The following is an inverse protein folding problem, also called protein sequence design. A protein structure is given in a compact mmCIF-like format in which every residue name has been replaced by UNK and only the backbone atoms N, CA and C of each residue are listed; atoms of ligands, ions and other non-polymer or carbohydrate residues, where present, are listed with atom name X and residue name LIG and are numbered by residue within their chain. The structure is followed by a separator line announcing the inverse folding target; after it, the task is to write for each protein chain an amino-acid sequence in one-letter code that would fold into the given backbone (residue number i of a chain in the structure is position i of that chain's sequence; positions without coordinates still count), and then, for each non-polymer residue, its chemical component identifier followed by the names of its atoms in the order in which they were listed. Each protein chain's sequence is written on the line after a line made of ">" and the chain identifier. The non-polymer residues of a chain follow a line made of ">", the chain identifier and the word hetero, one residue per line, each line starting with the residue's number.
data_IF_999878228938
#
_entry.id   IF_999878228938
#
_cell.length_a   1.000
_cell.length_b   1.000
_cell.length_c   1.000
_cell.angle_alpha   90.00
_cell.angle_beta   90.00
_cell.angle_gamma   90.00
#
_symmetry.space_group_name_H-M   'P 1'
#
loop_
_entity.id
_entity.type
_entity.pdbx_description
1 polymer ?
#
# COMPACT_ATOMS: atom_id res chain seq x y z
N UNK A 1 3.20 -21.76 -33.17
CA UNK A 1 4.38 -21.44 -32.25
C UNK A 1 4.37 -19.93 -31.31
N UNK A 2 4.55 -19.58 -30.42
CA UNK A 2 4.75 -18.26 -29.78
C UNK A 2 5.36 -17.10 -30.45
N UNK A 3 5.59 -15.81 -30.63
CA UNK A 3 6.29 -14.86 -31.52
C UNK A 3 6.83 -14.42 -29.90
N UNK A 4 8.30 -14.62 -29.16
CA UNK A 4 8.59 -13.93 -28.42
C UNK A 4 8.92 -12.40 -29.29
N UNK A 5 9.23 -11.23 -28.57
CA UNK A 5 9.83 -10.01 -28.48
C UNK A 5 10.73 -9.89 -27.62
N UNK A 6 11.64 -8.73 -27.95
CA UNK A 6 12.35 -8.35 -26.62
C UNK A 6 12.05 -7.30 -25.96
N UNK A 7 12.63 -7.07 -24.48
CA UNK A 7 12.31 -5.56 -23.75
C UNK A 7 13.37 -4.87 -24.26
N UNK A 8 12.71 -3.59 -24.08
CA UNK A 8 13.64 -2.30 -24.64
C UNK A 8 13.69 -1.71 -23.33
N UNK A 9 14.67 -0.85 -23.03
CA UNK A 9 14.88 -0.38 -21.93
C UNK A 9 15.27 1.34 -22.40
N UNK A 10 14.00 2.47 -21.63
CA UNK A 10 14.18 3.37 -22.19
C UNK A 10 14.74 4.09 -21.18
N UNK A 11 16.49 4.76 -21.73
CA UNK A 11 17.59 5.09 -21.03
C UNK A 11 17.14 6.80 -20.36
N UNK A 12 16.72 7.36 -21.30
CA UNK A 12 16.02 8.88 -21.53
C UNK A 12 14.70 8.89 -20.83
N UNK A 13 14.96 9.25 -19.19
CA UNK A 13 13.98 9.11 -18.35
C UNK A 13 13.05 10.91 -18.68
N UNK A 14 13.70 11.84 -18.75
CA UNK A 14 13.73 12.97 -19.76
C UNK A 14 12.45 13.15 -20.75
N UNK A 15 12.79 12.31 -21.66
CA UNK A 15 11.40 11.50 -22.76
C UNK A 15 10.19 11.83 -22.22
N UNK A 16 10.00 10.90 -21.04
CA UNK A 16 8.99 11.14 -20.42
C UNK A 16 8.62 12.01 -19.32
N UNK A 17 9.28 12.13 -18.64
CA UNK A 17 9.41 13.11 -17.36
C UNK A 17 10.12 14.55 -17.56
N UNK A 18 9.99 15.63 -18.13
CA UNK A 18 10.85 16.21 -19.00
C UNK A 18 11.60 17.30 -17.49
N UNK A 19 10.57 17.21 -16.52
CA UNK A 19 11.18 17.91 -15.17
C UNK A 19 10.58 17.14 -14.40
N UNK A 20 11.61 17.09 -13.11
CA UNK A 20 11.41 16.20 -11.98
C UNK A 20 10.75 16.21 -10.89
N UNK A 21 10.69 17.53 -10.52
CA UNK A 21 9.35 18.56 -9.45
C UNK A 21 7.97 18.62 -10.40
N UNK A 22 7.94 18.63 -11.72
CA UNK A 22 6.54 19.19 -12.26
C UNK A 22 5.96 18.27 -12.63
N UNK A 23 6.82 16.80 -13.46
CA UNK A 23 6.06 15.99 -13.79
C UNK A 23 6.10 14.63 -13.34
N UNK A 24 7.54 14.28 -12.65
CA UNK A 24 7.81 12.94 -12.10
C UNK A 24 7.54 12.96 -11.19
N UNK A 25 7.96 14.23 -9.97
CA UNK A 25 7.13 14.41 -8.28
C UNK A 25 5.63 13.86 -8.37
N UNK A 26 4.84 14.50 -8.43
CA UNK A 26 3.52 14.42 -9.04
C UNK A 26 2.75 12.55 -9.45
N UNK A 27 3.57 12.72 -10.49
CA UNK A 27 3.51 11.11 -11.44
C UNK A 27 4.05 10.20 -10.30
N UNK A 28 5.39 10.18 -9.38
CA UNK A 28 5.68 9.29 -8.49
C UNK A 28 3.80 9.06 -7.21
N UNK A 29 3.77 10.50 -6.71
CA UNK A 29 3.25 10.43 -5.76
C UNK A 29 1.41 9.87 -6.37
N UNK A 30 0.89 10.31 -7.50
CA UNK A 30 -0.22 9.56 -7.84
C UNK A 30 -0.47 8.11 -8.05
N UNK A 31 1.30 7.46 -8.32
CA UNK A 31 1.30 6.06 -8.37
C UNK A 31 2.35 5.16 -7.53
N UNK A 32 2.42 5.92 -6.39
CA UNK A 32 3.10 5.51 -5.10
C UNK A 32 3.03 4.11 -4.83
N UNK A 33 1.94 3.40 -5.36
CA UNK A 33 1.80 2.02 -4.89
C UNK A 33 2.54 0.81 -5.88
N UNK A 34 3.09 1.12 -6.66
CA UNK A 34 4.66 0.76 -7.52
C UNK A 34 5.33 0.80 -6.88
N UNK A 35 6.33 1.83 -6.62
CA UNK A 35 7.03 2.18 -5.24
C UNK A 35 6.68 1.42 -4.38
N UNK A 36 5.76 1.15 -3.60
CA UNK A 36 5.33 0.66 -2.48
C UNK A 36 5.61 -0.93 -2.48
N UNK A 37 5.08 -1.47 -3.53
CA UNK A 37 4.97 -2.76 -4.17
C UNK A 37 6.26 -3.43 -4.25
N UNK A 38 7.32 -2.59 -4.37
CA UNK A 38 8.82 -2.56 -4.91
C UNK A 38 9.81 -2.60 -3.63
N UNK A 39 9.60 -1.93 -2.71
CA UNK A 39 10.19 -1.68 -0.90
C UNK A 39 9.49 -2.82 -0.13
N UNK A 40 8.01 -3.06 -0.44
CA UNK A 40 7.51 -3.60 0.32
C UNK A 40 7.07 -3.75 1.62
N UNK A 41 6.40 -1.91 1.43
CA UNK A 41 6.23 -1.28 2.65
C UNK A 41 4.41 -0.81 1.82
N UNK A 42 3.32 -0.26 3.29
CA UNK A 42 2.12 -0.05 2.34
C UNK A 42 2.59 1.63 2.36
N UNK A 43 2.25 2.22 1.55
CA UNK A 43 2.50 3.75 1.79
C UNK A 43 1.48 4.37 1.14
N UNK A 44 1.09 5.53 2.08
CA UNK A 44 0.11 6.64 1.96
C UNK A 44 0.73 7.99 1.85
N UNK A 45 0.88 8.68 0.74
CA UNK A 45 1.14 10.06 0.56
C UNK A 45 0.40 10.52 1.39
N UNK A 46 1.20 11.50 2.30
CA UNK A 46 0.59 12.92 2.77
C UNK A 46 0.62 13.85 2.49
N UNK A 47 1.91 14.23 1.44
CA UNK A 47 2.18 15.86 1.20
C UNK A 47 3.54 16.06 0.15
N UNK A 48 3.08 16.59 -0.67
CA UNK A 48 4.51 16.58 -1.87
C UNK A 48 4.71 18.05 -1.58
N UNK A 49 6.52 18.61 -2.27
CA UNK A 49 6.88 19.42 -1.67
C UNK A 49 6.84 20.37 -0.39
N UNK A 50 7.00 19.02 0.62
CA UNK A 50 6.76 19.24 2.25
C UNK A 50 8.39 19.86 2.62
N UNK A 51 8.13 21.16 3.66
CA UNK A 51 8.79 21.73 4.35
C UNK A 51 9.40 21.51 5.35
N UNK A 52 10.80 21.76 5.25
CA UNK A 52 12.06 21.40 6.12
C UNK A 52 12.98 22.46 6.48
N UNK A 53 12.37 23.33 7.17
CA UNK A 53 13.33 24.68 7.80
C UNK A 53 12.72 25.43 6.47
N UNK A 54 13.83 25.70 5.81
CA UNK A 54 14.12 26.52 4.38
C UNK A 54 14.04 25.64 2.95
N UNK A 55 13.46 24.56 3.23
CA UNK A 55 14.24 23.11 2.17
C UNK A 55 12.77 22.47 1.88
N UNK A 56 12.65 21.96 1.21
CA UNK A 56 11.21 20.84 0.96
C UNK A 56 11.58 19.23 0.85
N UNK A 57 11.11 18.43 1.14
CA UNK A 57 11.34 16.87 1.05
C UNK A 57 10.88 16.95 -0.47
N UNK A 58 10.73 16.00 -1.36
CA UNK A 58 9.96 15.73 -2.56
C UNK A 58 8.59 15.17 -2.23
N UNK A 59 8.32 14.09 -1.31
CA UNK A 59 7.20 13.73 -1.16
C UNK A 59 7.58 12.99 0.85
N UNK A 60 6.57 13.78 1.38
CA UNK A 60 6.42 12.92 2.92
C UNK A 60 4.87 12.00 2.72
N UNK A 61 5.31 11.21 3.31
CA UNK A 61 4.18 10.02 3.26
C UNK A 61 4.30 8.80 4.76
N UNK A 62 3.29 8.25 5.21
CA UNK A 62 3.18 7.59 6.20
C UNK A 62 3.16 5.91 6.05
N UNK A 63 3.74 5.28 6.67
CA UNK A 63 3.01 3.57 6.59
C UNK A 63 2.00 3.63 7.30
N UNK A 64 1.07 2.94 5.88
CA UNK A 64 -0.41 2.41 6.12
C UNK A 64 -0.22 1.54 7.59
N UNK A 65 -1.06 1.89 8.11
CA UNK A 65 -1.49 0.93 10.17
C UNK A 65 -0.51 1.06 10.72
N UNK A 66 0.72 1.81 10.29
CA UNK A 66 1.91 1.98 11.54
C UNK A 66 1.93 4.01 11.93
N UNK A 67 2.68 4.27 12.70
CA UNK A 67 2.98 5.51 12.97
C UNK A 67 4.34 6.26 12.26
N UNK A 68 4.76 5.00 11.40
CA UNK A 68 6.00 5.34 10.75
C UNK A 68 5.95 6.43 9.47
N UNK A 69 7.36 7.54 9.93
CA UNK A 69 7.25 8.41 8.82
C UNK A 69 7.79 8.66 7.67
N UNK A 70 7.96 8.19 6.62
CA UNK A 70 8.35 8.06 5.34
C UNK A 70 8.37 9.55 4.57
N UNK A 71 9.83 9.47 4.23
CA UNK A 71 10.61 10.55 2.93
C UNK A 71 11.19 10.03 1.99
N UNK A 72 10.43 10.30 0.79
CA UNK A 72 11.10 10.07 -0.43
C UNK A 72 11.48 11.16 -1.03
N UNK A 73 12.89 11.04 -1.54
CA UNK A 73 13.58 11.77 -2.35
C UNK A 73 13.75 11.19 -3.65
N UNK A 74 13.58 11.98 -5.03
CA UNK A 74 13.43 12.06 -6.55
C UNK A 74 14.53 12.46 -7.20
N UNK A 75 15.18 11.73 -7.61
CA UNK A 75 16.28 12.47 -9.09
C UNK A 75 16.16 11.45 -10.27
N UNK A 76 15.76 12.30 -11.00
CA UNK A 76 16.25 11.65 -12.67
C UNK A 76 17.20 12.00 -13.06
N UNK A 77 18.78 11.71 -12.28
CA UNK A 77 19.84 11.72 -12.65
C UNK A 77 20.30 10.50 -11.80
N UNK A 78 21.67 10.46 -11.90
CA UNK A 78 22.72 9.54 -11.35
C UNK A 78 23.02 10.09 -9.60
N UNK A 79 23.07 9.14 -8.81
CA UNK A 79 23.38 9.26 -7.56
C UNK A 79 24.32 10.46 -7.13
N UNK A 80 23.87 11.62 -6.32
CA UNK A 80 25.18 12.55 -5.76
C UNK A 80 25.14 12.87 -4.28
N UNK A 81 26.13 13.49 -3.80
CA UNK A 81 26.08 13.94 -2.45
C UNK A 81 25.57 15.17 -1.78
N UNK A 82 25.09 16.00 -2.82
CA UNK A 82 23.89 17.07 -2.52
C UNK A 82 22.46 16.41 -2.38
N UNK A 83 22.32 15.11 -2.61
CA UNK A 83 20.96 14.40 -2.47
C UNK A 83 21.00 13.88 -1.13
N UNK A 84 22.39 13.14 -0.87
CA UNK A 84 22.62 11.98 0.31
C UNK A 84 22.65 13.26 1.08
N UNK A 85 23.13 14.47 0.79
CA UNK A 85 23.20 15.18 2.11
C UNK A 85 21.53 15.61 3.01
N UNK A 86 20.59 16.00 2.25
CA UNK A 86 19.13 16.47 1.54
C UNK A 86 18.79 15.17 2.45
N UNK A 87 18.70 13.84 2.16
CA UNK A 87 17.96 12.73 2.38
C UNK A 87 18.00 13.03 4.05
N UNK A 88 19.41 12.75 4.71
CA UNK A 88 19.99 13.65 5.75
C UNK A 88 19.69 14.30 6.57
N UNK A 89 19.32 15.44 6.50
CA UNK A 89 18.81 16.51 6.93
C UNK A 89 17.14 16.37 7.04
N UNK A 90 16.55 16.03 5.74
CA UNK A 90 15.17 15.68 6.16
C UNK A 90 14.40 14.75 6.94
N UNK A 91 15.01 13.39 6.81
CA UNK A 91 15.21 12.21 8.09
C UNK A 91 15.10 12.94 9.38
N UNK A 92 16.15 13.87 9.71
CA UNK A 92 16.50 14.49 10.78
C UNK A 92 15.34 15.33 11.04
N UNK A 93 15.08 16.39 10.15
CA UNK A 93 13.78 17.05 11.00
C UNK A 93 12.89 16.98 10.37
N UNK A 94 11.94 15.67 10.03
CA UNK A 94 10.66 15.26 9.95
C UNK A 94 10.53 14.02 10.86
N UNK A 95 11.49 13.99 11.60
CA UNK A 95 12.06 12.37 12.24
C UNK A 95 11.45 11.19 11.67
N UNK A 96 11.60 11.21 10.43
CA UNK A 96 11.40 10.17 9.66
C UNK A 96 12.04 8.77 10.13
N UNK A 97 11.39 7.80 9.92
CA UNK A 97 11.54 6.30 10.25
C UNK A 97 12.10 5.24 8.94
N UNK A 98 11.82 6.03 7.75
CA UNK A 98 11.89 5.31 6.54
C UNK A 98 12.50 6.01 5.43
N UNK A 99 13.91 6.14 4.89
CA UNK A 99 13.80 7.21 3.36
C UNK A 99 14.19 6.53 2.60
N UNK A 100 13.42 6.94 1.59
CA UNK A 100 13.39 6.12 0.28
C UNK A 100 14.35 7.16 -0.95
N UNK A 101 15.31 6.77 -1.44
CA UNK A 101 15.73 7.38 -2.53
C UNK A 101 15.86 6.85 -3.98
N UNK A 102 14.94 7.70 -4.79
CA UNK A 102 14.50 6.89 -6.09
C UNK A 102 15.75 7.87 -7.32
N UNK A 103 16.25 7.05 -8.05
CA UNK A 103 17.03 7.56 -8.96
C UNK A 103 17.10 6.70 -10.22
N UNK A 104 17.58 7.47 -11.33
CA UNK A 104 18.10 6.97 -12.63
C UNK A 104 19.32 5.59 -12.48
N UNK A 105 20.22 6.48 -11.94
CA UNK A 105 21.16 5.05 -11.41
C UNK A 105 21.83 4.95 -10.33
N UNK A 106 22.24 4.26 -9.31
CA UNK A 106 23.31 4.40 -8.31
C UNK A 106 24.61 4.47 -8.48
N UNK A 107 25.07 5.09 -8.25
CA UNK A 107 26.33 4.90 -7.61
C UNK A 107 26.93 4.00 -7.10
N UNK A 108 27.79 3.06 -7.10
CA UNK A 108 28.45 2.54 -5.79
C UNK A 108 29.22 2.94 -4.76
N UNK A 109 29.44 4.23 -4.82
CA UNK A 109 29.83 4.65 -3.54
C UNK A 109 28.93 5.28 -2.75
N UNK A 110 27.80 5.50 -3.46
CA UNK A 110 26.55 6.08 -2.97
C UNK A 110 25.73 5.22 -2.04
N UNK A 111 25.60 3.57 -2.83
CA UNK A 111 25.33 2.43 -2.51
C UNK A 111 25.92 1.63 -1.34
N UNK A 112 27.20 1.70 -1.04
CA UNK A 112 28.07 1.73 0.02
C UNK A 112 27.59 2.73 0.83
N UNK A 113 27.06 4.23 0.83
CA UNK A 113 26.96 5.11 1.72
C UNK A 113 25.60 4.85 2.52
N UNK A 114 24.82 4.01 1.45
CA UNK A 114 23.61 3.74 1.79
C UNK A 114 23.38 2.34 2.97
N UNK A 115 24.31 1.52 2.80
CA UNK A 115 24.83 0.34 3.26
C UNK A 115 25.10 1.18 4.72
N UNK A 116 26.25 1.55 4.64
CA UNK A 116 26.64 2.15 5.99
C UNK A 116 25.69 2.53 6.69
N UNK A 117 24.91 3.67 6.63
CA UNK A 117 23.80 4.12 6.83
C UNK A 117 22.84 3.13 7.82
N UNK A 118 22.43 1.99 7.05
CA UNK A 118 21.66 1.20 7.29
C UNK A 118 22.24 0.16 8.58
N UNK A 119 24.22 0.26 8.60
CA UNK A 119 24.47 -0.48 9.62
C UNK A 119 24.96 0.08 10.73
N UNK A 120 24.71 1.67 10.78
CA UNK A 120 24.97 2.21 11.83
C UNK A 120 24.38 2.99 12.72
N UNK A 121 22.83 3.44 12.19
CA UNK A 121 21.80 4.21 12.07
C UNK A 121 20.67 3.31 13.44
N UNK A 122 19.87 3.69 14.25
CA UNK A 122 18.90 3.10 14.95
C UNK A 122 18.12 2.29 14.06
N UNK A 123 17.86 0.82 14.68
CA UNK A 123 17.16 -0.38 14.20
C UNK A 123 15.74 0.47 13.57
N UNK A 124 14.99 1.55 14.31
CA UNK A 124 13.74 2.16 13.22
C UNK A 124 14.26 3.09 12.48
N UNK A 125 15.48 3.25 11.77
CA UNK A 125 15.39 4.12 10.83
C UNK A 125 15.86 2.83 9.84
N UNK A 126 15.55 3.29 8.62
CA UNK A 126 15.19 2.37 7.47
C UNK A 126 15.83 3.22 6.27
N UNK A 127 16.79 3.03 5.35
CA UNK A 127 17.04 3.86 4.26
C UNK A 127 17.37 2.66 2.91
N UNK A 128 16.22 3.26 1.86
CA UNK A 128 16.69 2.36 0.22
C UNK A 128 17.02 3.22 -0.79
N UNK A 129 17.68 2.47 -1.06
CA UNK A 129 18.00 2.95 -2.57
C UNK A 129 17.29 2.54 -3.26
N UNK A 130 16.59 2.85 -4.82
CA UNK A 130 16.02 2.03 -5.66
C UNK A 130 16.46 3.21 -6.96
N UNK A 131 16.42 2.11 -8.18
CA UNK A 131 16.66 2.69 -9.66
C UNK A 131 15.21 2.76 -9.91
N UNK A 132 14.96 3.73 -10.97
CA UNK A 132 13.69 3.78 -12.12
C UNK A 132 13.89 3.84 -12.86
N UNK A 133 13.57 2.31 -13.78
CA UNK A 133 13.66 2.16 -14.86
C UNK A 133 12.69 1.95 -16.00
N UNK A 134 12.70 2.48 -16.87
CA UNK A 134 11.33 2.51 -17.89
C UNK A 134 11.71 1.55 -19.04
N UNK A 135 10.68 0.49 -19.76
CA UNK A 135 10.73 -0.42 -20.80
C UNK A 135 9.48 -0.48 -21.71
N UNK A 136 9.98 -1.35 -22.93
CA UNK A 136 8.57 -1.42 -23.28
C UNK A 136 9.15 -2.41 -24.36
N UNK A 137 7.57 -3.02 -25.34
CA UNK A 137 8.08 -4.00 -25.81
C UNK A 137 7.22 -3.37 -27.54
N UNK A 138 8.30 -3.41 -28.11
CA UNK A 138 7.83 -3.03 -29.60
C UNK A 138 7.15 -1.55 -29.17
N UNK A 139 6.10 -1.25 -29.99
CA UNK A 139 5.77 0.70 -29.71
C UNK A 139 4.60 0.04 -29.11
N UNK A 140 4.93 -0.21 -27.83
CA UNK A 140 3.78 -0.03 -26.68
C UNK A 140 4.23 0.85 -25.60
N UNK A 141 3.36 1.38 -24.76
CA UNK A 141 3.41 2.37 -23.99
C UNK A 141 4.75 2.09 -23.22
N UNK A 142 5.63 3.02 -22.35
CA UNK A 142 6.79 2.56 -21.43
C UNK A 142 5.75 1.68 -19.85
N UNK A 143 6.71 1.44 -19.56
CA UNK A 143 6.02 0.58 -18.48
C UNK A 143 7.21 0.78 -17.02
N UNK A 144 7.25 0.74 -15.89
CA UNK A 144 7.69 1.72 -14.99
C UNK A 144 8.19 0.31 -14.32
N UNK A 145 9.79 -0.04 -13.73
CA UNK A 145 10.23 -0.92 -12.87
C UNK A 145 10.79 0.00 -11.73
N UNK A 146 11.01 -0.20 -10.59
CA UNK A 146 11.38 -0.19 -9.90
C UNK A 146 12.33 -1.29 -9.04
N UNK A 147 13.94 -0.98 -9.26
CA UNK A 147 14.76 -1.90 -8.84
C UNK A 147 15.93 -1.59 -7.14
N UNK A 148 15.27 -2.26 -6.54
CA UNK A 148 15.75 -2.06 -5.21
C UNK A 148 17.21 -2.42 -5.36
N UNK A 149 18.22 -1.38 -5.15
CA UNK A 149 19.43 -1.51 -5.04
C UNK A 149 20.57 -1.54 -3.84
N UNK A 150 19.64 -1.07 -3.27
CA UNK A 150 20.27 -1.29 -1.24
C UNK A 150 19.08 -0.98 -0.30
N UNK A 151 18.83 -2.08 0.43
CA UNK A 151 17.67 -1.45 1.55
C UNK A 151 18.54 -2.43 2.81
N UNK A 152 17.86 -1.98 4.17
CA UNK A 152 18.41 -2.46 5.47
C UNK A 152 18.81 -4.00 5.49
N UNK A 153 19.69 -4.39 6.21
CA UNK A 153 20.78 -5.70 5.81
C UNK A 153 19.83 -6.66 6.51
N UNK A 154 18.72 -6.40 7.44
CA UNK A 154 17.58 -7.42 8.33
C UNK A 154 16.41 -7.12 7.66
N UNK A 155 16.29 -6.31 6.98
CA UNK A 155 14.83 -6.20 6.23
C UNK A 155 14.02 -7.51 5.83
N UNK A 156 14.70 -7.90 5.13
CA UNK A 156 13.99 -9.25 5.36
C UNK A 156 13.99 -10.51 6.50
N UNK A 157 15.02 -9.86 7.94
CA UNK A 157 14.67 -10.61 9.05
C UNK A 157 13.88 -9.50 9.76
N UNK A 158 13.86 -8.53 9.34
CA UNK A 158 12.88 -8.06 10.45
C UNK A 158 11.29 -7.76 9.59
N UNK A 159 11.07 -8.20 8.45
CA UNK A 159 10.21 -8.37 8.11
C UNK A 159 9.54 -10.16 8.99
N UNK A 160 10.43 -10.76 8.75
CA UNK A 160 10.90 -11.82 9.82
C UNK A 160 10.77 -12.13 11.15
N UNK A 161 11.33 -10.87 11.80
CA UNK A 161 11.37 -10.23 13.28
C UNK A 161 9.91 -9.31 13.52
N UNK A 162 9.79 -8.84 12.39
CA UNK A 162 7.90 -7.81 12.83
C UNK A 162 6.91 -9.46 12.98
N UNK A 163 7.11 -10.62 12.05
CA UNK A 163 6.64 -11.72 12.47
C UNK A 163 7.01 -12.26 13.75
N UNK A 164 7.70 -11.67 14.09
CA UNK A 164 8.27 -12.67 15.56
C UNK A 164 8.34 -11.39 16.59
N UNK A 165 8.49 -10.34 16.80
CA UNK A 165 8.66 -9.35 17.71
C UNK A 165 7.42 -9.01 18.43
N UNK A 166 6.45 -8.37 17.95
CA UNK A 166 4.85 -7.89 18.16
C UNK A 166 4.12 -9.15 18.50
N UNK A 167 3.35 -9.27 19.99
CA UNK A 167 2.45 -10.05 20.09
C UNK A 167 1.44 -9.68 18.92
N UNK A 168 1.20 -8.16 18.47
CA UNK A 168 -0.02 -7.84 17.70
C UNK A 168 0.34 -8.15 16.37
N UNK A 169 1.42 -8.65 15.71
CA UNK A 169 1.48 -9.22 14.12
C UNK A 169 1.65 -9.91 14.42
N UNK A 170 2.00 -10.77 15.21
CA UNK A 170 1.84 -12.42 15.06
C UNK A 170 0.63 -12.90 14.90
N UNK A 171 -0.44 -12.19 15.91
CA UNK A 171 -1.83 -12.50 16.00
C UNK A 171 -2.64 -12.26 14.91
N UNK A 172 -2.54 -11.06 14.11
CA UNK A 172 -3.09 -10.96 12.81
C UNK A 172 -2.68 -11.68 11.66
N UNK A 173 -1.33 -12.27 11.87
CA UNK A 173 -0.95 -13.48 10.41
C UNK A 173 -1.35 -14.22 10.80
N UNK A 174 -1.63 -14.80 12.15
CA UNK A 174 -2.53 -16.14 12.40
C UNK A 174 -3.90 -16.30 12.34
N UNK A 175 -4.61 -15.16 12.48
CA UNK A 175 -5.89 -14.31 12.52
C UNK A 175 -5.84 -14.79 11.05
N UNK A 176 -4.91 -14.36 9.87
CA UNK A 176 -5.48 -14.00 8.68
C UNK A 176 -5.11 -15.57 7.54
N UNK A 177 -4.03 -16.14 8.44
CA UNK A 177 -4.13 -17.50 7.94
C UNK A 177 -5.18 -18.38 8.58
N UNK A 178 -5.48 -18.41 9.24
CA UNK A 178 -6.64 -18.95 9.61
C UNK A 178 -8.51 -18.82 8.90
N UNK A 179 -8.44 -17.92 8.71
CA UNK A 179 -9.24 -16.63 8.00
C UNK A 179 -9.27 -17.32 6.43
N UNK A 180 -8.25 -17.77 5.62
CA UNK A 180 -7.89 -18.30 4.13
C UNK A 180 -7.92 -19.53 4.58
N UNK A 181 -7.51 -20.46 5.49
CA UNK A 181 -7.27 -21.94 5.53
C UNK A 181 -9.05 -22.05 5.53
N UNK A 182 -9.86 -21.29 6.41
CA UNK A 182 -11.17 -21.37 6.78
C UNK A 182 -12.16 -21.06 5.33
N UNK A 183 -12.24 -19.90 5.32
CA UNK A 183 -13.21 -19.47 4.18
C UNK A 183 -12.62 -20.00 2.84
N UNK A 184 -11.34 -20.47 2.24
CA UNK A 184 -11.03 -21.25 0.82
C UNK A 184 -11.34 -22.88 1.16
N UNK A 185 -11.71 -22.98 1.90
CA UNK A 185 -11.89 -24.70 2.12
C UNK A 185 -13.77 -24.71 1.78
N UNK A 186 -14.30 -23.59 1.53
CA UNK A 186 -15.67 -23.11 1.24
C UNK A 186 -15.60 -23.00 -0.11
N UNK A 187 -16.05 -24.14 -0.68
CA UNK A 187 -16.09 -24.13 -2.07
C UNK A 187 -16.81 -23.47 -3.15
N UNK A 188 -18.15 -22.64 -2.31
CA UNK A 188 -19.10 -21.44 -3.20
C UNK A 188 -18.02 -19.69 -2.63
N UNK A 189 -17.40 -19.82 -1.37
CA UNK A 189 -16.57 -18.36 -1.63
C UNK A 189 -15.56 -18.53 -1.94
N UNK A 190 -14.93 -20.08 -2.48
CA UNK A 190 -13.56 -19.86 -3.36
C UNK A 190 -13.59 -19.80 -4.31
N UNK A 191 -14.93 -19.68 -5.18
CA UNK A 191 -15.98 -19.53 -6.46
C UNK A 191 -15.75 -18.17 -6.80
N UNK A 192 -15.95 -16.93 -5.75
CA UNK A 192 -16.36 -15.99 -6.04
C UNK A 192 -14.96 -14.90 -5.00
N UNK A 193 -14.16 -15.69 -4.84
CA UNK A 193 -13.07 -14.82 -4.16
C UNK A 193 -11.76 -15.36 -4.64
N UNK A 194 -10.46 -14.79 -4.85
CA UNK A 194 -9.27 -15.53 -5.05
C UNK A 194 -8.77 -15.32 -3.06
N UNK A 195 -7.55 -16.61 -3.23
CA UNK A 195 -6.81 -16.32 -1.99
C UNK A 195 -5.88 -15.59 -1.73
N UNK A 196 -5.63 -14.47 -1.01
CA UNK A 196 -4.61 -13.46 -0.19
C UNK A 196 -3.55 -13.96 0.40
N UNK A 197 -2.55 -13.61 0.32
CA UNK A 197 -1.33 -13.72 1.01
C UNK A 197 -1.80 -13.11 2.70
N UNK A 198 -1.61 -13.62 3.94
CA UNK A 198 -2.05 -13.40 4.79
C UNK A 198 -0.53 -12.17 5.27
N UNK A 199 -1.07 -11.17 5.83
CA UNK A 199 -0.04 -10.14 6.14
C UNK A 199 -0.16 -10.07 7.85
N UNK A 200 0.69 -9.04 8.05
CA UNK A 200 0.65 -8.23 9.65
C UNK A 200 -0.11 -7.08 9.74
N UNK A 201 -0.63 -6.62 8.32
CA UNK A 201 -1.60 -5.71 8.37
C UNK A 201 -2.82 -6.03 9.54
N UNK A 202 -3.47 -4.73 9.42
CA UNK A 202 -4.90 -4.60 10.39
C UNK A 202 -6.17 -5.53 9.46
N UNK A 203 -6.07 -5.56 8.35
CA UNK A 203 -6.56 -5.40 7.04
C UNK A 203 -6.10 -6.55 6.13
N UNK A 204 -6.94 -6.58 5.28
CA UNK A 204 -7.14 -8.10 3.93
C UNK A 204 -7.82 -7.40 2.94
N UNK A 205 -7.77 -6.88 2.19
CA UNK A 205 -7.80 -6.69 0.40
C UNK A 205 -8.85 -7.83 -0.28
N UNK A 206 -9.87 -7.72 -0.59
CA UNK A 206 -10.78 -8.54 -1.68
C UNK A 206 -11.05 -8.05 -2.88
N UNK A 207 -10.78 -8.74 -4.07
CA UNK A 207 -11.13 -7.97 -5.20
C UNK A 207 -12.75 -7.69 -5.50
N UNK A 208 -13.29 -7.33 -5.86
CA UNK A 208 -14.78 -7.09 -6.44
C UNK A 208 -14.60 -7.36 -8.10
N UNK A 209 -13.27 -7.50 -8.42
CA UNK A 209 -13.40 -7.67 -10.10
C UNK A 209 -14.10 -6.65 -11.17
N UNK A 210 -13.78 -5.23 -10.40
CA UNK A 210 -13.65 -3.83 -11.15
C UNK A 210 -13.04 -2.86 -10.67
N UNK A 211 -12.13 -2.24 -11.43
CA UNK A 211 -11.13 -1.50 -11.20
C UNK A 211 -11.99 -0.11 -10.36
N UNK A 212 -10.90 0.67 -9.84
CA UNK A 212 -11.73 1.84 -9.10
C UNK A 212 -12.28 1.64 -7.46
N UNK A 213 -12.67 0.81 -7.09
CA UNK A 213 -13.26 -0.15 -6.17
C UNK A 213 -12.76 -1.77 -5.79
N UNK A 214 -12.84 -1.91 -3.90
CA UNK A 214 -12.15 -2.91 -4.02
C UNK A 214 -13.58 -3.21 -2.48
N UNK A 215 -13.67 -4.71 -1.92
CA UNK A 215 -13.33 -4.88 -0.39
C UNK A 215 -12.65 -5.34 -0.01
N UNK A 216 -12.62 -4.62 1.51
CA UNK A 216 -11.38 -4.77 2.59
C UNK A 216 -12.57 -5.45 3.83
N UNK A 217 -11.51 -6.56 4.62
CA UNK A 217 -11.36 -6.64 5.99
C UNK A 217 -10.93 -6.18 6.63
N UNK A 218 -11.25 -5.56 7.43
CA UNK A 218 -10.63 -4.72 8.86
C UNK A 218 -10.81 -5.37 10.26
N UNK A 219 -9.54 -5.15 10.98
CA UNK A 219 -9.64 -6.00 12.74
C UNK A 219 -9.49 -4.21 12.81
N UNK A 220 -10.14 -3.90 13.60
CA UNK A 220 -10.61 -2.40 14.50
C UNK A 220 -10.36 -3.02 15.88
N UNK A 221 -9.14 -3.56 16.37
CA UNK A 221 -8.71 -4.06 17.48
C UNK A 221 -8.85 -2.97 18.69
N UNK A 222 -9.01 -0.95 18.77
CA UNK A 222 -9.22 -0.31 19.43
C UNK A 222 -10.86 -0.99 20.05
N UNK A 223 -11.79 -1.11 19.40
CA UNK A 223 -13.24 -1.38 19.38
C UNK A 223 -13.43 -2.46 19.69
N UNK A 224 -12.40 -3.22 19.39
CA UNK A 224 -12.89 -5.14 19.76
C UNK A 224 -13.57 -5.73 18.85
N UNK A 225 -13.86 -5.15 17.43
CA UNK A 225 -14.68 -5.30 16.37
C UNK A 225 -13.63 -5.71 15.15
N UNK A 226 -14.91 -6.74 14.09
CA UNK A 226 -14.21 -6.97 12.59
C UNK A 226 -15.11 -5.66 11.64
N UNK A 227 -14.58 -5.93 10.86
CA UNK A 227 -15.25 -4.44 9.93
C UNK A 227 -15.64 -5.52 8.32
N UNK A 228 -16.04 -4.93 7.50
CA UNK A 228 -16.18 -5.25 5.83
C UNK A 228 -16.67 -4.17 5.34
N UNK A 229 -15.91 -3.56 4.60
CA UNK A 229 -15.85 -2.31 3.42
C UNK A 229 -15.72 -2.77 2.29
N UNK A 230 -16.69 -1.71 1.75
CA UNK A 230 -16.74 -1.10 0.37
C UNK A 230 -15.90 -0.01 0.04
N UNK A 231 -14.92 0.15 -0.08
CA UNK A 231 -13.70 0.71 -0.55
C UNK A 231 -13.70 1.24 -2.07
N UNK A 232 -13.68 2.88 -1.84
CA UNK A 232 -13.88 3.35 -3.12
C UNK A 232 -12.97 3.95 -3.18
N UNK A 233 -11.40 3.93 -4.36
CA UNK A 233 -10.41 4.62 -3.89
C UNK A 233 -10.31 6.19 -4.93
N UNK A 234 -10.33 6.94 -5.12
CA UNK A 234 -10.60 8.05 -5.68
C UNK A 234 -11.42 8.64 -7.05
N UNK A 235 -13.07 8.04 -6.04
CA UNK A 235 -14.09 8.68 -7.08
C UNK A 235 -15.31 8.99 -5.96
N UNK A 236 -15.52 10.58 -5.67
CA UNK A 236 -16.37 10.69 -5.18
C UNK A 236 -17.81 11.05 -5.71
N UNK A 237 -17.81 10.95 -6.72
CA UNK A 237 -18.77 10.85 -7.56
C UNK A 237 -19.78 9.74 -7.52
N UNK A 238 -18.84 8.23 -7.94
CA UNK A 238 -18.99 6.84 -7.42
C UNK A 238 -20.06 7.01 -5.90
N UNK A 239 -19.00 7.48 -5.29
CA UNK A 239 -19.73 7.35 -3.45
C UNK A 239 -21.29 7.96 -3.81
N UNK A 240 -21.45 9.27 -4.02
CA UNK A 240 -22.28 10.27 -4.39
C UNK A 240 -23.57 9.16 -4.82
N UNK A 241 -23.50 8.66 -6.06
CA UNK A 241 -24.30 8.06 -6.55
C UNK A 241 -25.09 6.62 -5.98
N UNK A 242 -24.07 5.89 -5.58
CA UNK A 242 -23.92 4.96 -4.44
C UNK A 242 -24.91 5.55 -3.32
N UNK A 243 -24.61 6.12 -2.76
CA UNK A 243 -25.32 7.07 -1.40
C UNK A 243 -26.59 7.40 -1.59
N UNK A 244 -27.06 7.83 -2.99
CA UNK A 244 -28.28 8.01 -3.50
C UNK A 244 -29.20 6.75 -3.34
N UNK A 245 -28.52 5.89 -3.70
CA UNK A 245 -29.34 4.48 -3.78
C UNK A 245 -29.27 3.66 -2.24
N UNK A 246 -28.71 4.44 -1.23
CA UNK A 246 -28.48 4.00 -0.24
C UNK A 246 -29.25 2.73 0.56
N UNK A 247 -30.78 3.20 0.22
CA UNK A 247 -31.91 1.88 0.63
C UNK A 247 -32.02 1.15 -0.20
N UNK A 248 -31.90 1.13 -1.24
CA UNK A 248 -31.73 -0.41 -2.55
C UNK A 248 -30.80 -0.89 -1.69
N UNK A 249 -29.86 -0.46 -1.93
CA UNK A 249 -28.23 -1.23 -1.65
C UNK A 249 -28.51 -1.99 -0.36
N UNK A 250 -29.02 -0.96 0.59
CA UNK A 250 -29.06 -1.60 2.18
C UNK A 250 -30.01 -2.83 2.24
N UNK A 251 -31.06 -2.79 1.75
CA UNK A 251 -31.85 -3.60 1.27
C UNK A 251 -31.74 -5.22 0.60
N UNK A 252 -30.79 -4.86 -0.47
CA UNK A 252 -30.41 -5.98 -1.31
C UNK A 252 -28.89 -6.43 -0.83
N UNK A 253 -28.40 -5.98 0.11
CA UNK A 253 -27.33 -6.36 1.07
C UNK A 253 -28.15 -7.18 2.28
N UNK A 254 -29.62 -6.61 2.75
CA UNK A 254 -30.02 -6.94 4.26
C UNK A 254 -28.41 -6.31 5.06
N UNK A 255 -28.04 -5.73 4.82
CA UNK A 255 -26.87 -4.96 6.21
C UNK A 255 -27.11 -3.25 6.35
N UNK A 256 -27.39 -3.00 7.20
CA UNK A 256 -27.25 -1.45 7.58
C UNK A 256 -25.81 -0.69 7.08
N UNK A 257 -25.09 0.04 6.81
CA UNK A 257 -23.90 0.47 6.26
C UNK A 257 -23.63 1.32 6.68
N UNK A 258 -22.25 2.05 7.55
CA UNK A 258 -21.92 2.94 8.04
C UNK A 258 -21.25 3.63 6.68
N UNK A 259 -21.84 4.92 6.18
CA UNK A 259 -21.31 5.81 4.79
C UNK A 259 -20.80 6.75 5.18
N UNK A 260 -19.24 6.56 4.74
CA UNK A 260 -18.16 7.85 5.11
C UNK A 260 -17.54 8.58 3.84
N UNK A 261 -18.19 9.28 3.53
CA UNK A 261 -17.27 10.32 2.57
C UNK A 261 -15.83 10.50 2.73
N UNK A 262 -15.50 10.41 4.22
CA UNK A 262 -14.08 10.79 4.02
C UNK A 262 -13.45 12.22 3.14
N UNK A 263 -13.86 13.44 3.24
CA UNK A 263 -13.73 14.93 2.50
C UNK A 263 -12.50 14.97 2.64
N UNK A 264 -11.07 14.86 3.76
CA UNK A 264 -9.92 14.85 4.40
C UNK A 264 -9.15 13.84 3.11
N UNK A 265 -9.87 12.66 2.38
CA UNK A 265 -9.42 11.65 1.93
C UNK A 265 -9.83 11.84 0.46
N UNK A 266 -8.92 10.76 -0.78
CA UNK A 266 -9.58 11.17 -2.21
C UNK A 266 -10.47 9.49 -1.75
N UNK A 267 -10.07 8.98 -1.24
CA UNK A 267 -10.69 7.71 -0.96
C UNK A 267 -12.59 7.97 0.00
N UNK A 268 -13.70 6.90 -0.23
CA UNK A 268 -14.46 7.04 0.06
C UNK A 268 -14.64 5.20 0.59
N UNK A 269 -15.56 5.15 2.20
CA UNK A 269 -15.63 3.95 2.54
C UNK A 269 -17.48 3.56 2.67
N UNK A 270 -17.85 2.47 2.86
CA UNK A 270 -19.40 1.75 3.04
C UNK A 270 -18.47 1.01 3.77
N UNK A 271 -19.09 0.89 5.21
CA UNK A 271 -18.51 -0.48 6.17
C UNK A 271 -19.74 -0.50 6.97
N UNK A 272 -19.53 -2.37 7.19
CA UNK A 272 -20.54 -2.79 8.15
C UNK A 272 -19.40 -3.74 9.39
N UNK A 273 -19.89 -3.18 10.82
CA UNK A 273 -19.02 -3.96 11.43
C UNK A 273 -19.53 -4.55 12.70
N UNK A 274 -18.76 -5.82 12.95
CA UNK A 274 -18.93 -6.81 14.47
C UNK A 274 -18.43 -6.31 15.42
N UNK A 275 -18.64 -6.95 16.79
CA UNK A 275 -17.94 -7.15 17.95
C UNK A 275 -17.10 -8.72 17.52
N UNK A 276 -15.66 -8.54 17.65
CA UNK A 276 -14.89 -9.41 17.59
C UNK A 276 -14.06 -9.86 18.61
N UNK A 277 -13.72 -10.72 19.23
CA UNK A 277 -12.52 -10.89 20.30
C UNK A 277 -11.37 -11.62 19.12
N UNK A 278 -10.36 -10.79 18.82
CA UNK A 278 -9.45 -11.81 18.08
C UNK A 278 -8.42 -12.37 19.55
N UNK A 279 -8.38 -12.50 20.20
CA UNK A 279 -7.68 -12.77 21.68
C UNK A 279 -8.20 -14.54 21.63
N UNK A 280 -9.60 -14.73 21.30
CA UNK A 280 -9.90 -15.81 21.67
C UNK A 280 -10.40 -16.68 20.29
N UNK A 281 -9.44 -17.76 19.71
CA UNK A 281 -9.37 -18.93 18.58
C UNK A 281 -11.13 -19.00 18.56
N UNK A 282 -11.80 -19.73 19.75
CA UNK A 282 -12.72 -19.95 20.03
C UNK A 282 -13.86 -19.35 18.62
N UNK A 283 -13.76 -18.30 19.01
CA UNK A 283 -14.88 -17.17 18.65
C UNK A 283 -14.77 -17.18 17.31
N UNK A 284 -13.21 -17.30 16.11
CA UNK A 284 -12.75 -16.83 15.20
C UNK A 284 -13.96 -18.16 14.38
N UNK A 285 -14.32 -19.31 14.25
CA UNK A 285 -15.06 -19.43 13.05
C UNK A 285 -16.31 -18.63 12.72
N UNK A 286 -16.60 -18.29 14.20
CA UNK A 286 -18.29 -17.18 13.83
C UNK A 286 -17.59 -16.30 13.20
N UNK A 287 -16.76 -15.38 13.53
CA UNK A 287 -16.27 -14.02 13.17
C UNK A 287 -15.78 -14.58 11.80
N UNK A 288 -15.64 -15.47 11.34
CA UNK A 288 -14.98 -15.90 9.85
C UNK A 288 -16.35 -16.15 9.17
N UNK A 289 -17.65 -17.14 9.53
CA UNK A 289 -18.78 -16.93 8.83
C UNK A 289 -19.52 -15.74 8.67
N UNK A 290 -19.54 -14.64 9.81
CA UNK A 290 -19.68 -13.20 9.34
C UNK A 290 -19.37 -12.65 8.22
N UNK A 291 -17.91 -12.73 8.23
CA UNK A 291 -17.17 -12.01 7.36
C UNK A 291 -17.31 -12.39 5.94
N UNK A 292 -17.53 -13.83 6.30
CA UNK A 292 -17.64 -14.59 4.49
C UNK A 292 -19.08 -13.99 4.37
N UNK A 293 -20.17 -14.12 4.95
CA UNK A 293 -21.16 -13.53 4.12
C UNK A 293 -21.37 -12.23 3.80
N UNK A 294 -20.71 -11.96 5.03
CA UNK A 294 -20.75 -10.50 4.25
C UNK A 294 -19.82 -9.48 3.14
N UNK A 295 -19.04 -10.18 3.12
CA UNK A 295 -18.21 -10.12 1.66
C UNK A 295 -19.17 -10.57 0.75
N UNK A 296 -19.68 -12.06 0.31
CA UNK A 296 -20.98 -12.11 -0.23
C UNK A 296 -22.06 -11.38 -0.66
N UNK A 297 -22.78 -10.56 0.16
CA UNK A 297 -24.05 -9.69 0.42
C UNK A 297 -23.38 -8.40 -0.18
N UNK A 298 -22.40 -7.57 0.77
CA UNK A 298 -22.07 -6.65 -0.35
C UNK A 298 -22.16 -7.08 -1.57
N UNK A 299 -20.76 -7.74 -1.88
CA UNK A 299 -20.41 -7.72 -3.59
C UNK A 299 -21.78 -8.13 -4.52
N UNK A 300 -22.59 -8.85 -4.05
CA UNK A 300 -23.68 -9.34 -4.75
C UNK A 300 -24.61 -7.60 -4.83
N UNK A 301 -24.36 -6.85 -3.49
CA UNK A 301 -25.57 -5.70 -3.74
C UNK A 301 -24.72 -4.92 -4.31
N UNK A 302 -23.53 -4.48 -4.30
CA UNK A 302 -23.23 -3.22 -4.78
C UNK A 302 -22.68 -3.43 -6.24
N UNK A 303 -22.31 -4.72 -6.91
CA UNK A 303 -22.09 -4.92 -8.51
C UNK A 303 -23.16 -4.61 -9.29
N UNK A 304 -24.34 -4.52 -8.44
CA UNK A 304 -25.62 -4.29 -9.24
C UNK A 304 -25.91 -2.63 -9.81
N UNK A 305 -24.80 -1.80 -8.53
CA UNK A 305 -25.03 -0.40 -8.79
C UNK A 305 -23.23 -0.19 -9.30
N UNK A 306 -22.45 -0.53 -9.81
CA UNK A 306 -21.25 0.01 -10.59
C UNK A 306 -20.55 -0.38 -12.04
#
# INVERSE_FOLDING_TARGET
>A
MVSLTTLEEIKDLRSVWPHEALDFTPWLADNIDLLADAVGLDITVDETESSVGDFNVDIYASETGTDRKIIIENQLGDTDHDHLGKLITYASGKSADVIIWVVKHAREEHKAAVEWLNAHTDDKIAFFLSEIKLYRIGNSEPAVKFEIIERPNDWAKEIKKADNSSPRHQRRLEYWTAFNDYAFNNAEFAKQFNRRKPSTDHWMEMSIGTSGVHLAITMIQKRNETGVEFYIVDDKELFNQLLSKKETIEKDAGLAFDWQELPERKGSLVIVTRSANFDDKNEWPAQFDWIMDSLLRIKNAFKKHI
#
